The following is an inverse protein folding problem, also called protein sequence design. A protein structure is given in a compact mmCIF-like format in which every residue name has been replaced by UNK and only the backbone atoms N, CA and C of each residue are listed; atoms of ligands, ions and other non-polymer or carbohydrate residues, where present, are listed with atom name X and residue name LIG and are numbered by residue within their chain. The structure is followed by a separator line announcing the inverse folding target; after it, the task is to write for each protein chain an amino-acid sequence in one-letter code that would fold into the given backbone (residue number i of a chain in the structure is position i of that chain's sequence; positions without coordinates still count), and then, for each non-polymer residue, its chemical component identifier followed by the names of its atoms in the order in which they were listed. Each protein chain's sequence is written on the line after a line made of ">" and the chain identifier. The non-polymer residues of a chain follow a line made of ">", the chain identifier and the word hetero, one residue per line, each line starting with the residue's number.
data_IF_641555008787
#
_entry.id   IF_641555008787
#
_cell.length_a   1.000
_cell.length_b   1.000
_cell.length_c   1.000
_cell.angle_alpha   90.00
_cell.angle_beta   90.00
_cell.angle_gamma   90.00
#
_symmetry.space_group_name_H-M   'P 1'
#
loop_
_entity.id
_entity.type
_entity.pdbx_description
1 polymer ?
#
# COMPACT_ATOMS: atom_id res chain seq x y z
N UNK A 1 18.56 -8.74 11.93
CA UNK A 1 19.16 -9.53 10.22
C UNK A 1 18.74 -8.25 9.94
N UNK A 2 19.83 -7.50 9.53
CA UNK A 2 19.96 -6.24 8.25
C UNK A 2 19.37 -6.88 6.95
N UNK A 3 17.91 -5.97 6.62
CA UNK A 3 17.72 -6.01 5.05
C UNK A 3 18.06 -5.31 3.83
N UNK A 4 19.13 -5.73 3.29
CA UNK A 4 19.90 -4.42 2.52
C UNK A 4 18.79 -3.60 2.05
N UNK A 5 19.58 -2.33 2.63
CA UNK A 5 18.85 -1.45 1.57
C UNK A 5 18.82 -1.57 0.20
N UNK A 6 17.61 -0.89 -0.63
CA UNK A 6 17.05 -1.15 -1.93
C UNK A 6 18.73 -0.85 -2.76
N UNK A 7 19.21 -1.80 -3.54
CA UNK A 7 20.18 -1.83 -4.62
C UNK A 7 20.15 -0.65 -5.85
N UNK A 8 20.77 -0.07 -5.80
CA UNK A 8 20.47 1.04 -7.01
C UNK A 8 21.87 0.61 -7.83
N UNK A 9 22.76 -0.69 -7.38
CA UNK A 9 24.14 -0.71 -8.32
C UNK A 9 22.94 -1.24 -9.77
N UNK A 10 24.14 -0.63 -10.61
CA UNK A 10 23.89 -0.69 -12.03
C UNK A 10 22.68 0.42 -12.79
N UNK A 11 22.00 0.97 -11.65
CA UNK A 11 20.97 2.50 -12.24
C UNK A 11 21.95 3.75 -12.67
N UNK A 12 21.91 3.99 -13.46
CA UNK A 12 22.63 5.64 -14.28
C UNK A 12 21.77 6.61 -13.01
N UNK A 13 21.01 6.64 -12.56
CA UNK A 13 19.82 7.84 -12.14
C UNK A 13 20.65 7.39 -10.84
N UNK A 14 21.05 8.83 -10.04
CA UNK A 14 21.01 8.62 -8.24
C UNK A 14 19.37 8.33 -7.38
N UNK A 15 19.66 7.73 -6.20
CA UNK A 15 18.90 7.26 -5.50
C UNK A 15 17.59 8.41 -5.43
N UNK A 16 17.98 9.65 -5.14
CA UNK A 16 16.79 10.72 -5.06
C UNK A 16 16.05 10.64 -6.13
N UNK A 17 16.40 10.51 -7.26
CA UNK A 17 15.75 10.86 -8.74
C UNK A 17 14.77 9.44 -8.84
N UNK A 18 15.07 8.59 -8.52
CA UNK A 18 14.48 7.21 -8.56
C UNK A 18 13.52 7.32 -7.69
N UNK A 19 13.75 7.96 -6.21
CA UNK A 19 12.88 7.45 -4.92
C UNK A 19 11.81 8.86 -5.43
N UNK A 20 12.16 9.78 -5.83
CA UNK A 20 11.51 11.12 -5.97
C UNK A 20 10.11 10.55 -6.75
N UNK A 21 10.84 9.86 -8.17
CA UNK A 21 9.77 9.55 -9.11
C UNK A 21 8.62 8.60 -8.71
N UNK A 22 9.32 7.66 -8.07
CA UNK A 22 8.45 6.20 -7.39
C UNK A 22 7.36 6.96 -6.48
N UNK A 23 7.72 7.80 -5.43
CA UNK A 23 7.28 8.56 -4.60
C UNK A 23 5.86 9.49 -5.56
N UNK A 24 6.48 10.21 -6.80
CA UNK A 24 5.11 10.61 -7.54
C UNK A 24 4.32 9.77 -7.51
N UNK A 25 4.75 9.03 -8.67
CA UNK A 25 4.11 7.75 -8.93
C UNK A 25 2.49 7.02 -7.81
N UNK A 26 3.31 6.79 -6.70
CA UNK A 26 2.50 6.19 -5.77
C UNK A 26 1.81 6.90 -4.81
N UNK A 27 2.24 8.36 -4.46
CA UNK A 27 1.14 9.01 -3.83
C UNK A 27 0.27 10.08 -4.31
N UNK A 28 0.64 10.38 -5.69
CA UNK A 28 -0.59 10.59 -6.71
C UNK A 28 -1.49 10.33 -7.67
N UNK A 29 -2.36 11.22 -8.18
CA UNK A 29 -3.12 9.86 -9.42
C UNK A 29 -2.17 10.31 -10.55
N UNK A 30 -0.80 10.16 -10.44
CA UNK A 30 -0.26 10.68 -12.06
C UNK A 30 0.16 8.98 -13.00
N UNK A 31 0.23 9.31 -13.92
CA UNK A 31 0.41 8.06 -15.30
C UNK A 31 2.36 8.08 -15.23
N UNK A 32 2.50 7.49 -15.99
CA UNK A 32 4.05 6.81 -15.68
C UNK A 32 4.92 8.75 -16.60
N UNK A 33 4.07 8.83 -17.65
CA UNK A 33 4.50 10.27 -18.63
C UNK A 33 4.32 11.32 -17.81
N UNK A 34 3.16 11.83 -16.94
CA UNK A 34 2.86 12.92 -16.02
C UNK A 34 3.55 12.36 -15.28
N UNK A 35 4.68 11.56 -14.46
CA UNK A 35 5.70 11.94 -13.72
C UNK A 35 6.78 12.03 -14.77
N UNK A 36 7.29 11.78 -15.41
CA UNK A 36 8.40 11.99 -16.75
C UNK A 36 8.35 13.30 -17.01
N UNK A 37 6.81 13.66 -17.12
CA UNK A 37 6.98 14.82 -18.69
C UNK A 37 7.84 16.59 -17.70
N UNK A 38 7.46 16.44 -15.91
CA UNK A 38 8.79 17.42 -15.36
C UNK A 38 10.09 17.31 -15.15
N UNK A 39 10.46 16.59 -15.45
CA UNK A 39 11.94 16.02 -14.90
C UNK A 39 12.68 16.47 -16.08
N UNK A 40 12.28 17.31 -16.74
CA UNK A 40 13.65 17.98 -17.57
C UNK A 40 13.39 19.12 -17.15
N UNK A 41 12.50 20.11 -16.58
CA UNK A 41 12.96 21.58 -15.87
C UNK A 41 13.74 21.18 -14.92
N UNK A 42 13.87 19.88 -14.24
CA UNK A 42 14.70 19.42 -13.55
C UNK A 42 16.58 19.19 -13.46
N UNK A 43 16.54 19.27 -14.96
CA UNK A 43 17.93 18.51 -15.80
C UNK A 43 17.75 17.65 -15.60
N UNK A 44 16.61 16.84 -15.56
CA UNK A 44 16.72 15.26 -15.57
C UNK A 44 16.20 14.85 -16.41
N UNK A 45 16.49 14.05 -17.47
CA UNK A 45 16.11 13.35 -18.65
C UNK A 45 15.72 11.61 -18.78
N UNK A 46 14.89 11.60 -18.68
CA UNK A 46 14.32 10.21 -17.82
C UNK A 46 12.85 10.07 -18.85
N UNK A 47 12.59 8.56 -19.41
CA UNK A 47 11.52 8.29 -20.09
C UNK A 47 10.82 7.63 -18.93
N UNK A 48 9.12 7.71 -19.84
CA UNK A 48 8.19 6.97 -19.12
C UNK A 48 8.76 5.42 -18.46
N UNK A 49 9.05 4.92 -19.44
CA UNK A 49 9.63 3.21 -19.45
C UNK A 49 10.73 3.37 -18.23
N UNK A 50 11.65 4.36 -17.95
CA UNK A 50 12.52 4.02 -17.23
C UNK A 50 11.96 4.46 -15.52
N UNK A 51 10.87 5.11 -15.58
CA UNK A 51 10.15 5.49 -14.66
C UNK A 51 9.36 3.96 -14.20
N UNK A 52 8.36 3.52 -15.21
CA UNK A 52 7.70 2.31 -14.81
C UNK A 52 8.89 1.15 -14.40
N UNK A 53 10.02 1.06 -15.03
CA UNK A 53 10.83 -0.08 -14.64
C UNK A 53 11.42 0.03 -12.82
N UNK A 54 11.35 1.62 -12.92
CA UNK A 54 12.05 2.30 -10.81
C UNK A 54 10.54 1.55 -9.95
N UNK A 55 9.42 1.90 -10.19
CA UNK A 55 8.13 1.76 -9.58
C UNK A 55 8.19 -0.14 -9.80
N UNK A 56 8.19 -0.78 -10.54
CA UNK A 56 8.62 -2.17 -10.62
C UNK A 56 9.26 -2.88 -10.04
N UNK A 57 10.66 -2.27 -9.60
CA UNK A 57 11.84 -3.12 -8.91
C UNK A 57 12.08 -2.25 -7.44
N UNK A 58 11.41 -0.74 -7.31
CA UNK A 58 11.99 -0.20 -6.13
C UNK A 58 10.84 -0.22 -5.31
N UNK A 59 9.39 -0.41 -6.14
CA UNK A 59 8.72 -0.03 -5.27
C UNK A 59 7.92 -0.83 -4.02
N UNK A 60 8.28 -1.86 -4.47
CA UNK A 60 8.04 -3.31 -3.41
C UNK A 60 8.88 -3.10 -2.35
N UNK A 61 10.51 -2.59 -2.51
CA UNK A 61 11.29 -2.51 -1.71
C UNK A 61 10.94 -1.38 -0.32
N UNK A 62 10.70 -0.87 -1.28
CA UNK A 62 10.38 0.90 -0.30
C UNK A 62 9.11 0.72 0.50
N UNK A 63 8.14 -0.01 0.34
CA UNK A 63 7.03 -0.82 0.58
C UNK A 63 7.31 -1.28 2.17
N UNK A 64 8.24 -2.12 1.95
CA UNK A 64 8.37 -3.11 2.68
C UNK A 64 9.57 -2.53 4.04
N UNK A 65 10.45 -1.77 3.57
CA UNK A 65 10.97 -0.55 3.89
C UNK A 65 9.80 -0.02 5.09
N UNK A 66 8.74 0.46 5.00
CA UNK A 66 8.08 1.45 5.32
C UNK A 66 7.09 0.21 6.51
N UNK A 67 6.47 -0.65 5.43
CA UNK A 67 5.89 -1.19 6.72
C UNK A 67 6.70 -1.87 7.85
N UNK A 68 7.99 -2.22 7.50
CA UNK A 68 8.64 -2.97 8.52
C UNK A 68 8.63 -1.34 10.11
N UNK A 69 8.60 -0.23 9.26
CA UNK A 69 8.75 0.68 10.50
C UNK A 69 7.92 1.08 11.03
N UNK A 70 6.22 0.70 10.72
CA UNK A 70 5.15 1.11 11.41
C UNK A 70 5.08 0.39 12.55
N UNK A 71 4.24 1.25 13.52
CA UNK A 71 4.20 0.99 14.74
C UNK A 71 2.99 -0.42 14.78
N UNK A 72 2.81 -1.09 15.30
CA UNK A 72 2.48 -2.68 15.84
C UNK A 72 1.10 -2.23 15.01
N UNK A 73 0.46 -3.22 14.68
CA UNK A 73 -1.33 -3.10 14.17
C UNK A 73 -1.97 -2.37 15.64
N UNK A 74 -3.62 -1.96 15.13
CA UNK A 74 -4.45 -1.58 16.35
C UNK A 74 -5.01 -3.26 16.80
N UNK A 75 -5.50 -2.94 17.82
CA UNK A 75 -6.25 -4.70 18.16
C UNK A 75 -7.44 -5.30 17.26
N UNK A 76 -7.63 -4.33 16.45
CA UNK A 76 -8.84 -4.42 15.74
C UNK A 76 -8.73 -4.54 14.34
N UNK A 77 -9.00 -5.05 13.51
CA UNK A 77 -8.99 -5.54 12.36
C UNK A 77 -10.30 -5.44 11.40
N UNK A 78 -10.53 -4.45 10.67
CA UNK A 78 -11.81 -4.39 9.83
C UNK A 78 -11.22 -4.97 8.36
N UNK A 79 -12.07 -5.93 8.09
CA UNK A 79 -12.03 -6.85 6.61
C UNK A 79 -12.85 -6.56 5.60
N UNK A 80 -12.74 -6.35 4.05
CA UNK A 80 -13.57 -6.09 3.28
C UNK A 80 -13.13 -6.61 2.07
N UNK A 81 -13.71 -6.69 0.96
CA UNK A 81 -14.26 -7.51 -0.36
C UNK A 81 -14.98 -6.20 -1.14
N UNK A 82 -14.10 -5.99 -2.38
CA UNK A 82 -14.44 -5.95 -3.63
C UNK A 82 -14.39 -5.74 -4.68
N UNK A 83 -15.10 -5.83 -5.58
CA UNK A 83 -14.76 -6.59 -7.23
C UNK A 83 -13.94 -5.60 -7.87
N UNK A 84 -13.32 -5.65 -8.70
CA UNK A 84 -11.79 -5.31 -9.50
C UNK A 84 -12.20 -5.79 -11.23
N UNK A 85 -11.89 -4.83 -11.93
CA UNK A 85 -12.38 -5.71 -13.35
C UNK A 85 -11.06 -5.23 -13.84
N UNK A 86 -10.18 -6.40 -14.03
CA UNK A 86 -8.96 -6.80 -14.39
C UNK A 86 -9.21 -7.64 -16.09
N UNK A 87 -8.60 -7.34 -17.02
CA UNK A 87 -8.40 -7.48 -18.44
C UNK A 87 -9.78 -8.09 -19.01
N UNK A 88 -10.56 -7.09 -18.26
CA UNK A 88 -12.20 -7.54 -18.77
C UNK A 88 -13.16 -8.27 -17.34
N UNK A 89 -12.64 -9.06 -17.01
CA UNK A 89 -12.79 -10.12 -16.36
C UNK A 89 -12.92 -9.89 -14.51
N UNK A 90 -13.83 -10.24 -14.33
CA UNK A 90 -13.97 -9.61 -12.56
C UNK A 90 -13.30 -10.39 -11.71
N UNK A 91 -13.01 -9.58 -10.87
CA UNK A 91 -11.93 -10.72 -9.71
C UNK A 91 -11.89 -10.15 -8.57
N UNK A 92 -11.71 -10.61 -7.20
CA UNK A 92 -11.82 -10.21 -6.39
C UNK A 92 -10.85 -9.15 -5.34
N UNK A 93 -10.95 -8.27 -4.69
CA UNK A 93 -9.68 -7.33 -4.05
C UNK A 93 -10.39 -7.70 -2.30
N UNK A 94 -9.55 -8.33 -1.77
CA UNK A 94 -9.56 -8.54 -0.55
C UNK A 94 -8.65 -7.83 0.11
N UNK A 95 -9.39 -6.71 1.24
CA UNK A 95 -8.53 -5.89 2.44
C UNK A 95 -8.72 -5.80 3.72
N UNK A 96 -7.40 -5.73 4.47
CA UNK A 96 -7.86 -5.93 5.89
C UNK A 96 -6.70 -4.27 6.00
N UNK A 97 -7.56 -3.77 7.23
CA UNK A 97 -7.21 -2.21 8.04
C UNK A 97 -7.08 -2.69 9.45
N UNK A 98 -6.64 -1.85 9.95
CA UNK A 98 -6.52 -1.96 11.33
C UNK A 98 -7.30 -0.44 11.96
N UNK A 99 -8.12 -0.22 13.29
CA UNK A 99 -8.40 0.85 13.45
C UNK A 99 -8.10 2.03 13.03
N UNK A 100 -6.68 2.29 13.34
CA UNK A 100 -6.51 3.53 12.64
C UNK A 100 -6.61 3.59 11.58
N UNK A 101 -7.14 2.75 10.47
CA UNK A 101 -6.94 2.69 8.85
C UNK A 101 -5.90 2.65 8.41
N UNK A 102 -4.98 2.11 8.71
CA UNK A 102 -3.78 1.28 8.36
C UNK A 102 -3.84 0.06 6.79
N UNK A 103 -3.69 -0.14 6.03
CA UNK A 103 -3.73 -1.62 5.53
C UNK A 103 -2.68 -2.00 6.02
N UNK A 104 -2.94 -3.25 6.16
CA UNK A 104 -2.84 -4.71 6.83
C UNK A 104 -2.02 -5.54 5.71
N UNK A 105 -3.23 -5.98 4.61
CA UNK A 105 -2.83 -6.80 3.59
C UNK A 105 -3.87 -6.21 2.86
N UNK A 106 -3.54 -6.72 1.62
CA UNK A 106 -4.34 -6.52 0.16
C UNK A 106 -4.14 -7.63 -0.66
N UNK A 107 -4.85 -8.38 -0.79
CA UNK A 107 -4.82 -10.23 -1.65
C UNK A 107 -5.48 -10.14 -3.07
N UNK A 108 -5.56 -10.22 -4.29
CA UNK A 108 -6.39 -10.13 -5.23
C UNK A 108 -6.81 -11.99 -5.92
N UNK A 109 -7.85 -11.78 -5.56
CA UNK A 109 -8.16 -13.40 -5.84
C UNK A 109 -9.20 -13.57 -6.83
N UNK A 110 -9.58 -14.45 -7.61
CA UNK A 110 -10.63 -15.03 -9.00
C UNK A 110 -11.79 -15.22 -7.75
N UNK A 111 -11.60 -15.57 -6.75
CA UNK A 111 -13.33 -16.25 -6.28
C UNK A 111 -13.58 -15.67 -4.66
N UNK A 112 -14.64 -15.64 -4.45
CA UNK A 112 -15.01 -15.02 -3.51
C UNK A 112 -15.74 -16.19 -2.52
N UNK A 113 -14.88 -17.06 -1.99
CA UNK A 113 -15.71 -18.45 -1.21
C UNK A 113 -14.68 -18.56 -0.09
N UNK A 114 -15.18 -19.48 0.72
CA UNK A 114 -14.52 -20.06 2.33
C UNK A 114 -12.50 -19.56 2.08
N UNK A 115 -12.52 -20.79 0.99
CA UNK A 115 -11.32 -21.31 0.99
C UNK A 115 -9.91 -19.52 0.63
N UNK A 116 -11.27 -18.62 -0.48
CA UNK A 116 -10.16 -17.61 -1.04
C UNK A 116 -10.15 -16.84 0.76
N UNK A 117 -10.69 -16.73 1.60
CA UNK A 117 -11.17 -15.99 2.90
C UNK A 117 -10.04 -16.72 3.60
N UNK A 118 -10.13 -17.86 3.45
CA UNK A 118 -9.05 -18.86 5.00
C UNK A 118 -7.90 -18.65 4.42
N UNK A 119 -7.03 -18.29 2.78
CA UNK A 119 -6.11 -18.22 2.23
C UNK A 119 -5.84 -16.90 2.70
N UNK A 120 -6.79 -15.61 2.82
CA UNK A 120 -6.72 -14.24 3.00
C UNK A 120 -6.21 -14.38 4.44
N UNK A 121 -7.00 -14.81 5.50
CA UNK A 121 -6.43 -14.76 6.75
C UNK A 121 -5.39 -15.50 7.44
N UNK A 122 -5.14 -16.46 6.90
CA UNK A 122 -3.14 -17.13 7.24
C UNK A 122 -2.50 -15.90 6.49
N UNK A 123 -2.47 -15.72 5.24
CA UNK A 123 -1.18 -14.52 5.48
C UNK A 123 -1.63 -13.56 5.65
N UNK A 124 -2.69 -12.84 6.10
CA UNK A 124 -2.74 -11.44 7.32
C UNK A 124 -2.08 -11.84 8.61
N UNK A 125 -2.39 -13.17 8.67
CA UNK A 125 -1.88 -13.30 10.30
C UNK A 125 -0.06 -13.44 10.25
N UNK A 126 0.47 -14.14 9.22
CA UNK A 126 1.73 -14.54 8.50
C UNK A 126 1.92 -12.91 8.33
N UNK A 127 1.82 -12.43 7.99
CA UNK A 127 2.68 -10.53 7.75
C UNK A 127 2.24 -9.97 8.83
N UNK A 128 0.81 -9.71 9.31
CA UNK A 128 0.96 -8.62 10.75
C UNK A 128 1.87 -9.20 11.47
N UNK A 129 2.27 -10.91 11.97
CA UNK A 129 2.89 -11.58 12.92
C UNK A 129 1.99 -11.24 14.71
N UNK A 130 0.54 -10.90 14.36
CA UNK A 130 -0.10 -10.81 15.59
C UNK A 130 -1.49 -11.02 14.68
N UNK A 131 -2.56 -11.88 16.11
CA UNK A 131 -3.46 -11.74 16.31
C UNK A 131 -4.60 -10.73 16.82
N UNK A 132 -5.47 -10.52 16.07
CA UNK A 132 -6.52 -9.10 16.50
C UNK A 132 -7.39 -9.74 17.53
N UNK A 133 -7.44 -8.80 18.38
CA UNK A 133 -8.64 -9.00 19.36
C UNK A 133 -10.00 -9.22 18.51
N UNK A 134 -10.19 -8.20 18.03
CA UNK A 134 -11.16 -8.33 16.94
C UNK A 134 -11.12 -8.09 15.44
N UNK A 135 -12.13 -9.28 15.15
CA UNK A 135 -12.00 -8.97 13.32
C UNK A 135 -13.66 -8.30 13.40
N UNK A 136 -14.02 -7.30 12.65
CA UNK A 136 -14.71 -6.82 11.94
C UNK A 136 -15.26 -6.94 10.13
N UNK A 137 -15.98 -7.55 10.11
CA UNK A 137 -16.19 -7.91 8.55
C UNK A 137 -17.90 -7.82 8.30
N UNK A 138 -18.50 -7.32 6.83
CA UNK A 138 -20.14 -7.36 6.35
C UNK A 138 -19.30 -8.91 6.53
N UNK A 139 -21.32 -8.91 6.11
CA UNK A 139 -22.30 -9.96 6.73
C UNK A 139 -21.70 -10.85 5.40
N UNK A 140 -20.54 -11.60 4.74
CA UNK A 140 -20.45 -12.46 3.94
C UNK A 140 -20.88 -13.61 4.56
N UNK A 141 -20.78 -14.83 4.57
CA UNK A 141 -20.87 -16.08 4.89
C UNK A 141 -19.61 -16.83 5.08
N UNK A 142 -18.81 -16.58 3.66
CA UNK A 142 -17.94 -17.40 3.46
C UNK A 142 -16.74 -16.57 4.65
N UNK A 143 -16.85 -15.70 5.87
CA UNK A 143 -15.95 -15.04 6.39
C UNK A 143 -16.67 -16.17 8.02
N UNK A 144 -17.66 -16.20 8.35
CA UNK A 144 -17.72 -16.89 9.52
C UNK A 144 -17.56 -17.99 9.75
N UNK A 145 -17.54 -18.63 8.11
CA UNK A 145 -16.51 -20.31 8.26
C UNK A 145 -15.00 -20.18 8.09
N UNK A 146 -14.63 -19.14 7.75
CA UNK A 146 -13.29 -19.47 7.37
C UNK A 146 -12.88 -18.73 8.73
N UNK A 147 -13.20 -17.65 9.96
CA UNK A 147 -13.10 -17.11 11.01
C UNK A 147 -13.07 -18.53 11.89
N UNK A 148 -14.08 -19.59 12.12
CA UNK A 148 -14.34 -20.34 12.89
C UNK A 148 -13.10 -21.59 12.60
N UNK A 149 -12.36 -21.49 11.15
CA UNK A 149 -11.40 -22.59 11.03
C UNK A 149 -9.94 -22.17 11.22
N UNK A 150 -9.83 -20.85 11.17
CA UNK A 150 -8.35 -19.77 11.18
C UNK A 150 -8.43 -19.28 12.54
N UNK A 151 -9.08 -18.62 13.14
CA UNK A 151 -9.01 -17.50 14.24
C UNK A 151 -10.29 -17.42 15.13
N UNK A 152 -10.56 -19.16 15.73
CA UNK A 152 -11.97 -19.33 16.57
C UNK A 152 -11.66 -18.69 18.04
N UNK A 153 -10.64 -18.20 18.64
CA UNK A 153 -10.32 -17.18 19.35
C UNK A 153 -10.98 -16.32 19.85
N UNK A 154 -10.77 -15.26 18.06
CA UNK A 154 -11.08 -13.73 17.98
C UNK A 154 -12.37 -13.87 17.84
N UNK A 155 -12.74 -12.29 18.61
CA UNK A 155 -14.25 -11.78 18.23
C UNK A 155 -14.43 -11.91 17.04
N UNK A 156 -15.30 -12.04 16.44
CA UNK A 156 -16.08 -12.08 15.08
C UNK A 156 -16.99 -11.00 15.31
N UNK A 157 -17.01 -9.45 14.82
CA UNK A 157 -18.19 -8.71 14.69
C UNK A 157 -18.65 -8.86 13.53
N UNK A 158 -20.04 -8.48 12.76
CA UNK A 158 -20.59 -8.94 11.95
C UNK A 158 -21.41 -7.59 11.83
N UNK A 159 -20.89 -6.10 10.76
CA UNK A 159 -21.23 -5.13 11.24
C UNK A 159 -21.09 -4.03 9.93
N UNK A 160 -22.24 -3.87 9.13
CA UNK A 160 -21.97 -2.79 8.33
C UNK A 160 -21.46 -1.60 8.56
N UNK A 161 -21.89 -1.07 9.91
CA UNK A 161 -22.02 0.37 10.76
C UNK A 161 -20.27 0.21 11.00
N UNK A 162 -19.32 -0.84 11.29
CA UNK A 162 -18.53 -0.98 11.94
C UNK A 162 -17.37 -1.37 11.04
N UNK A 163 -17.64 -1.31 9.80
CA UNK A 163 -16.89 -2.07 8.63
C UNK A 163 -16.35 -0.97 7.83
N UNK A 164 -17.16 0.55 8.35
CA UNK A 164 -17.06 2.46 7.85
C UNK A 164 -15.40 2.02 7.28
N UNK A 165 -14.37 1.42 8.48
CA UNK A 165 -13.19 1.80 7.62
C UNK A 165 -12.59 0.91 7.05
N UNK A 166 -12.55 -0.07 6.51
CA UNK A 166 -12.11 -0.82 5.78
C UNK A 166 -12.86 -0.57 4.25
N UNK A 167 -14.18 -0.14 4.20
CA UNK A 167 -14.93 0.50 3.02
C UNK A 167 -14.47 2.18 2.41
N UNK A 168 -14.09 2.66 3.75
CA UNK A 168 -13.74 4.16 3.30
C UNK A 168 -12.27 3.62 2.62
N UNK A 169 -11.36 2.92 3.43
CA UNK A 169 -9.96 2.57 3.09
C UNK A 169 -9.94 2.57 1.83
N UNK A 170 -10.61 1.38 0.81
CA UNK A 170 -10.67 1.37 -0.72
C UNK A 170 -10.53 2.57 -1.74
N UNK A 171 -11.34 4.44 -1.09
CA UNK A 171 -11.48 5.14 -2.45
C UNK A 171 -10.03 5.68 -2.49
N UNK A 172 -8.92 5.76 -1.96
CA UNK A 172 -7.37 5.81 -2.43
C UNK A 172 -7.21 5.13 -3.85
N UNK A 173 -7.75 3.85 -3.85
CA UNK A 173 -7.04 2.79 -4.41
C UNK A 173 -8.31 2.84 -5.83
N UNK A 174 -9.03 2.96 -5.51
CA UNK A 174 -10.49 2.56 -6.68
C UNK A 174 -9.86 4.30 -7.63
N UNK A 175 -9.70 5.52 -6.72
CA UNK A 175 -9.14 7.07 -7.59
C UNK A 175 -8.10 6.35 -8.31
N UNK A 176 -7.22 5.69 -8.18
CA UNK A 176 -5.54 5.56 -8.66
C UNK A 176 -6.26 4.26 -9.71
N UNK A 177 -7.35 3.43 -9.63
CA UNK A 177 -7.46 2.18 -10.68
C UNK A 177 -8.43 3.20 -11.91
N UNK A 178 -9.13 3.96 -11.66
CA UNK A 178 -9.82 4.98 -12.72
C UNK A 178 -8.93 5.53 -13.55
N UNK A 179 -7.98 6.25 -13.26
CA UNK A 179 -6.42 7.02 -13.77
C UNK A 179 -5.56 6.07 -14.29
N UNK A 180 -5.81 4.81 -14.13
CA UNK A 180 -5.20 3.98 -14.67
C UNK A 180 -5.92 2.90 -15.98
N UNK A 181 -7.14 3.35 -15.68
CA UNK A 181 -7.94 2.72 -16.78
C UNK A 181 -8.03 1.51 -16.70
N UNK A 182 -8.13 1.19 -15.55
CA UNK A 182 -8.03 -0.77 -14.81
C UNK A 182 -7.01 -1.30 -15.51
N UNK A 183 -6.74 -2.72 -14.33
CA UNK A 183 -5.81 -3.92 -14.77
C UNK A 183 -5.49 -4.59 -15.98
N UNK A 184 -4.51 -4.89 -16.41
CA UNK A 184 -4.61 -5.83 -17.49
C UNK A 184 -4.19 -7.21 -16.99
N UNK A 185 -3.46 -7.51 -16.06
CA UNK A 185 -3.09 -8.98 -15.65
C UNK A 185 -3.33 -8.69 -13.55
N UNK A 186 -3.36 -9.92 -13.01
CA UNK A 186 -3.77 -9.90 -11.62
C UNK A 186 -2.35 -9.91 -10.71
N UNK A 187 -1.21 -10.71 -11.43
CA UNK A 187 0.33 -9.73 -11.46
C UNK A 187 0.64 -8.52 -11.37
N UNK A 188 0.12 -7.93 -12.43
CA UNK A 188 0.37 -6.45 -12.16
C UNK A 188 -0.32 -5.78 -11.03
N UNK A 189 -1.67 -5.95 -11.02
CA UNK A 189 -2.72 -5.32 -10.35
C UNK A 189 -2.26 -5.54 -8.25
N UNK A 190 -1.77 -7.05 -8.24
CA UNK A 190 -0.86 -7.41 -6.86
C UNK A 190 -0.03 -6.98 -6.75
N UNK A 191 0.92 -6.64 -7.63
CA UNK A 191 2.81 -5.83 -7.55
C UNK A 191 2.10 -4.35 -7.21
N UNK A 192 1.17 -3.69 -8.07
CA UNK A 192 0.88 -2.41 -7.84
C UNK A 192 0.42 -1.92 -6.12
N UNK A 193 -1.22 -2.63 -6.17
CA UNK A 193 -1.16 -2.57 -4.78
C UNK A 193 -1.26 -2.91 -3.71
N UNK A 194 0.09 -3.82 -3.58
CA UNK A 194 1.43 -4.18 -2.60
C UNK A 194 2.23 -2.95 -2.42
N UNK A 195 2.80 -2.57 -3.03
CA UNK A 195 3.69 -0.81 -3.42
C UNK A 195 2.63 0.10 -3.01
N UNK A 196 1.56 0.47 -3.60
CA UNK A 196 0.82 1.18 -3.09
C UNK A 196 0.08 1.62 -1.67
N UNK A 197 -0.17 0.18 -1.67
CA UNK A 197 -0.60 0.30 0.10
C UNK A 197 0.14 0.45 1.12
N UNK A 198 1.57 0.55 0.79
CA UNK A 198 2.88 0.69 1.27
C UNK A 198 2.88 2.21 1.52
N UNK A 199 3.27 2.70 0.11
CA UNK A 199 3.52 4.15 -0.14
C UNK A 199 2.65 5.20 -0.04
N UNK A 200 1.95 5.20 -0.45
CA UNK A 200 0.33 5.96 -0.65
C UNK A 200 0.26 6.51 0.73
N UNK A 201 -0.28 5.60 1.95
CA UNK A 201 -0.78 5.72 3.39
C UNK A 201 0.00 7.00 3.95
N UNK A 202 1.27 6.45 3.92
CA UNK A 202 2.81 7.05 4.17
C UNK A 202 2.45 8.85 4.77
N UNK A 203 2.21 9.19 3.14
CA UNK A 203 2.37 10.24 2.47
C UNK A 203 0.84 11.33 3.09
N UNK A 204 -0.06 10.44 3.58
CA UNK A 204 -1.29 11.04 3.69
C UNK A 204 -1.84 10.67 5.17
N UNK A 205 -0.92 11.58 5.88
CA UNK A 205 -1.50 11.75 7.01
C UNK A 205 -2.73 12.18 7.50
N UNK A 206 -3.75 12.13 8.73
CA UNK A 206 -4.83 12.84 9.43
C UNK A 206 -4.69 14.42 8.91
N UNK A 207 -4.46 15.37 8.11
CA UNK A 207 -4.68 16.38 7.68
C UNK A 207 -5.33 17.47 8.57
N UNK A 208 -6.60 16.97 8.37
CA UNK A 208 -7.76 17.73 9.23
C UNK A 208 -7.26 17.51 10.77
N UNK A 209 -6.99 16.54 11.29
CA UNK A 209 -6.57 16.55 12.84
C UNK A 209 -5.47 17.41 13.04
N UNK A 210 -4.60 17.88 12.32
CA UNK A 210 -3.19 18.49 12.64
C UNK A 210 -3.00 20.13 11.93
N UNK A 211 -2.52 21.72 13.22
CA UNK A 211 -2.28 22.32 12.68
C UNK A 211 -1.40 22.47 11.21
N UNK A 212 -1.29 23.48 10.59
CA UNK A 212 -0.41 24.02 9.38
C UNK A 212 1.37 23.12 10.10
N UNK A 213 1.40 24.12 10.79
CA UNK A 213 3.01 23.68 11.40
C UNK A 213 3.01 22.07 12.06
N UNK A 214 2.39 21.60 12.88
CA UNK A 214 2.11 20.17 12.68
C UNK A 214 2.17 18.96 11.64
N UNK A 215 1.38 19.51 10.54
CA UNK A 215 1.43 19.28 9.70
C UNK A 215 2.54 18.93 8.83
N UNK A 216 3.64 20.21 8.33
CA UNK A 216 4.74 20.07 8.31
C UNK A 216 5.67 19.57 8.97
N UNK A 217 6.01 19.51 9.99
CA UNK A 217 6.45 18.32 11.08
C UNK A 217 6.58 17.48 10.56
N UNK A 218 5.01 16.88 10.50
CA UNK A 218 4.71 15.68 10.48
C UNK A 218 5.22 14.85 9.04
N UNK A 219 4.93 15.78 8.16
CA UNK A 219 5.85 15.75 6.70
C UNK A 219 7.14 15.53 6.89
N UNK A 220 8.02 16.21 7.47
CA UNK A 220 9.47 16.61 7.54
C UNK A 220 9.83 14.49 7.92
N UNK A 221 9.20 14.41 9.43
CA UNK A 221 9.37 13.09 9.94
C UNK A 221 9.43 12.13 8.96
N UNK A 222 8.57 12.00 8.17
CA UNK A 222 8.13 10.97 7.07
C UNK A 222 8.65 11.16 5.50
N UNK A 223 9.45 12.51 5.05
CA UNK A 223 10.51 12.13 4.37
C UNK A 223 11.70 11.87 4.84
N UNK A 224 12.56 12.08 6.12
CA UNK A 224 13.28 11.60 6.49
C UNK A 224 13.36 10.16 6.78
N UNK A 225 12.35 9.86 7.05
CA UNK A 225 12.14 8.17 7.17
C UNK A 225 11.99 7.38 5.51
N UNK A 226 11.58 8.39 4.79
CA UNK A 226 11.52 7.61 3.03
C UNK A 226 12.89 8.16 2.78
N UNK A 227 13.62 9.09 2.65
CA UNK A 227 15.10 9.11 2.39
C UNK A 227 15.75 7.98 3.29
N UNK A 228 15.64 7.71 4.27
CA UNK A 228 16.49 6.28 4.93
C UNK A 228 16.40 5.10 4.30
N UNK A 229 14.56 5.07 4.04
CA UNK A 229 14.57 3.08 3.72
C UNK A 229 14.59 3.36 2.38
N UNK A 230 15.01 5.09 0.86
CA UNK A 230 15.11 4.50 -0.36
C UNK A 230 16.41 4.94 -0.15
N UNK A 231 17.68 5.20 0.63
CA UNK A 231 19.08 5.59 0.56
C UNK A 231 19.36 6.84 0.17
N UNK A 232 18.35 7.66 0.09
CA UNK A 232 18.50 8.74 -0.69
C UNK A 232 18.99 10.23 0.07
N UNK A 233 19.28 9.25 1.95
CA UNK A 233 19.41 10.01 3.06
C UNK A 233 21.34 10.39 2.87
N UNK A 234 22.10 9.39 1.68
CA UNK A 234 23.50 9.75 1.93
C UNK A 234 23.99 10.49 0.83
N UNK A 235 24.09 11.77 0.74
CA UNK A 235 24.01 12.48 -0.08
C UNK A 235 24.50 13.92 0.49
N UNK A 236 25.23 15.02 0.94
CA UNK A 236 25.73 15.75 1.45
C UNK A 236 25.22 16.43 0.30
N UNK A 237 23.90 17.62 0.80
CA UNK A 237 23.85 18.74 -0.22
C UNK A 237 25.08 19.83 -0.01
N UNK A 238 25.88 19.34 -1.36
CA UNK A 238 27.09 19.91 -1.42
C UNK A 238 26.74 20.78 -2.26
N UNK A 239 27.10 22.29 -1.48
CA UNK A 239 27.18 23.90 -1.70
C UNK A 239 25.45 24.43 -2.73
#
# INVERSE_FOLDING_TARGET
>A
MDSASPSYQGHRYPAEVISHCVWRYFHFPLSFREVEEPMPERGVIVSYETVRRWCATSGQAYAAGLRRRRPWPGDTGHLDEVFVRIDGELTYRWRAVDADGTVLDILVQDRRDTAAVRRFFRRLLKKTRAVPRVVVTDKLRSYGAAHREVMPSVEHRQSKYLNKRAENSHQPTRQRERVMKGFRSVGAAQRFLSAFSGISPHFRPHRHLMTASGHRAEMTVRFALWDQITGAANLPTTA
#
